data_IF_765175628419
#
_entry.id   IF_765175628419
#
_cell.length_a   1.000
_cell.length_b   1.000
_cell.length_c   1.000
_cell.angle_alpha   90.00
_cell.angle_beta   90.00
_cell.angle_gamma   90.00
#
_symmetry.space_group_name_H-M   'P 1'
#
loop_
_entity.id
_entity.type
_entity.pdbx_description
1 polymer ?
#
# COMPACT_ATOMS: atom_id res chain seq x y z
N UNK A 1 -3.73 -15.26 50.10
CA UNK A 1 -3.06 -14.20 50.78
C UNK A 1 -1.43 -15.48 51.08
N UNK A 2 -0.72 -14.75 50.71
CA UNK A 2 -0.23 -13.54 50.96
C UNK A 2 1.04 -12.82 49.75
N UNK A 3 2.09 -11.99 49.87
CA UNK A 3 1.82 -11.10 50.50
C UNK A 3 2.23 -9.51 49.08
N UNK A 4 1.61 -8.63 49.71
CA UNK A 4 2.20 -7.34 49.26
C UNK A 4 3.43 -7.01 48.73
N UNK A 5 4.30 -6.42 47.80
CA UNK A 5 5.49 -5.98 48.09
C UNK A 5 5.19 -4.28 47.80
N UNK A 6 5.86 -3.61 48.19
CA UNK A 6 5.95 -2.26 48.18
C UNK A 6 6.36 -1.76 47.07
N UNK A 7 6.43 -0.66 46.33
CA UNK A 7 7.13 0.80 45.93
C UNK A 7 8.26 1.29 46.32
N UNK A 8 9.28 1.66 45.27
CA UNK A 8 10.00 2.90 46.11
C UNK A 8 9.73 4.54 45.44
N UNK A 9 9.62 5.08 46.39
CA UNK A 9 9.89 6.93 45.85
C UNK A 9 10.77 7.16 45.24
N UNK A 10 10.62 8.23 44.47
CA UNK A 10 11.22 8.81 43.43
C UNK A 10 12.39 9.32 43.79
N UNK A 11 13.37 9.94 43.24
CA UNK A 11 14.97 10.72 43.21
C UNK A 11 14.70 11.75 42.71
N UNK A 12 14.39 13.46 43.12
CA UNK A 12 14.61 14.25 42.51
C UNK A 12 16.18 14.67 42.21
N UNK A 13 16.60 15.33 41.00
CA UNK A 13 17.92 16.12 40.98
C UNK A 13 17.61 16.80 39.46
N UNK A 14 17.22 18.42 40.01
CA UNK A 14 17.93 19.46 40.53
C UNK A 14 18.62 19.81 39.32
N UNK A 15 18.22 21.28 38.45
CA UNK A 15 18.09 22.02 37.60
C UNK A 15 19.51 22.90 38.00
N UNK A 16 20.37 23.23 37.50
CA UNK A 16 21.74 24.15 37.16
C UNK A 16 21.97 25.08 35.73
N UNK A 17 21.35 26.35 35.75
CA UNK A 17 21.75 27.21 34.70
C UNK A 17 22.94 27.57 34.49
N UNK A 18 23.57 28.09 33.15
CA UNK A 18 24.98 28.60 32.59
C UNK A 18 24.51 28.82 31.48
N UNK A 19 23.67 30.45 30.89
CA UNK A 19 24.03 31.48 31.11
C UNK A 19 25.49 31.59 29.95
N UNK A 20 25.62 32.28 29.03
CA UNK A 20 25.67 33.54 28.48
C UNK A 20 25.98 34.23 27.24
N UNK A 21 24.96 35.24 26.22
CA UNK A 21 25.37 36.12 25.88
C UNK A 21 26.44 35.97 24.48
N UNK A 22 26.09 36.58 23.70
CA UNK A 22 26.44 37.04 22.11
C UNK A 22 25.69 37.59 21.00
N UNK A 23 25.06 38.84 21.21
CA UNK A 23 24.38 40.23 20.40
C UNK A 23 25.48 40.47 19.75
N UNK A 24 24.99 41.10 18.45
CA UNK A 24 24.51 41.71 17.78
C UNK A 24 24.42 41.83 16.65
N UNK A 25 23.98 42.78 15.19
CA UNK A 25 22.41 42.95 14.31
C UNK A 25 23.42 43.40 13.19
N UNK A 26 22.35 43.37 11.79
CA UNK A 26 22.50 44.11 10.84
C UNK A 26 21.30 44.39 10.32
N UNK A 27 20.84 45.17 9.70
CA UNK A 27 20.54 45.69 8.47
C UNK A 27 18.83 45.51 8.07
N UNK A 28 17.68 46.32 8.54
CA UNK A 28 16.99 46.69 6.94
C UNK A 28 17.37 47.09 5.88
N UNK A 29 16.90 46.62 4.79
CA UNK A 29 16.08 47.29 3.61
C UNK A 29 14.99 47.07 2.87
N UNK A 30 14.07 47.72 3.56
CA UNK A 30 13.08 48.35 2.68
C UNK A 30 13.46 48.09 1.36
N UNK A 31 12.00 48.03 0.11
CA UNK A 31 11.29 48.95 -1.23
C UNK A 31 11.00 47.66 -2.22
N UNK A 32 10.13 47.44 -3.21
CA UNK A 32 9.34 48.84 -3.27
C UNK A 32 8.36 48.31 -4.14
N UNK A 33 7.00 48.43 -3.92
CA UNK A 33 5.85 48.06 -4.13
C UNK A 33 6.00 48.93 -6.38
N UNK A 34 5.75 47.91 -7.05
CA UNK A 34 5.26 48.47 -8.16
C UNK A 34 4.25 47.79 -9.26
N UNK A 35 2.94 47.84 -8.97
CA UNK A 35 1.93 47.82 -10.19
C UNK A 35 2.27 48.21 -11.38
N UNK A 36 1.88 47.39 -12.33
CA UNK A 36 1.34 48.29 -13.79
C UNK A 36 -0.50 47.01 -13.70
N UNK A 37 -1.75 47.37 -13.73
CA UNK A 37 -2.71 48.15 -14.86
C UNK A 37 -2.56 47.43 -15.75
N UNK A 38 -3.48 46.34 -15.87
CA UNK A 38 -4.56 46.29 -17.30
C UNK A 38 -4.49 46.84 -18.89
N UNK A 39 -4.31 46.32 -19.18
CA UNK A 39 -4.72 45.91 -20.92
C UNK A 39 -5.10 44.61 -21.27
N UNK A 40 -6.43 44.71 -21.53
CA UNK A 40 -7.38 43.68 -22.69
C UNK A 40 -7.09 44.02 -23.91
N UNK A 41 -6.91 42.91 -24.60
CA UNK A 41 -7.63 42.48 -26.21
C UNK A 41 -6.04 42.13 -26.27
N UNK A 42 -6.27 41.17 -27.31
CA UNK A 42 -6.99 40.40 -28.52
C UNK A 42 -6.53 39.41 -28.80
N UNK A 43 -7.61 38.17 -29.33
CA UNK A 43 -7.60 37.31 -29.77
C UNK A 43 -6.88 37.40 -31.03
N UNK A 44 -5.81 36.15 -31.28
CA UNK A 44 -4.97 35.81 -32.73
C UNK A 44 -5.17 34.08 -32.53
N UNK A 45 -5.67 33.69 -33.25
CA UNK A 45 -5.74 31.98 -33.38
C UNK A 45 -4.21 31.77 -34.46
N UNK A 46 -3.17 31.81 -33.57
CA UNK A 46 -1.82 30.76 -34.20
C UNK A 46 -1.67 29.54 -33.60
N UNK A 47 -2.25 28.38 -34.66
CA UNK A 47 -1.68 26.58 -34.38
C UNK A 47 -0.72 26.69 -34.16
N UNK A 48 -0.13 26.54 -33.04
CA UNK A 48 1.03 26.16 -32.20
C UNK A 48 1.38 25.21 -32.60
N UNK A 49 2.52 24.37 -33.60
CA UNK A 49 2.97 22.80 -33.72
C UNK A 49 3.75 22.58 -32.15
N UNK A 50 2.89 21.34 -31.96
CA UNK A 50 3.08 21.44 -30.72
C UNK A 50 4.77 20.79 -30.80
N UNK A 51 5.17 22.09 -29.40
CA UNK A 51 6.50 21.56 -29.44
C UNK A 51 6.55 20.18 -28.38
N UNK A 52 7.01 19.15 -29.27
CA UNK A 52 7.24 17.77 -28.13
C UNK A 52 8.31 18.57 -26.86
N UNK A 53 7.55 18.83 -25.67
CA UNK A 53 8.07 19.03 -24.81
C UNK A 53 9.20 17.76 -24.14
N UNK A 54 10.27 17.98 -24.26
CA UNK A 54 11.37 16.66 -23.71
C UNK A 54 10.91 17.08 -22.35
N UNK A 55 10.00 15.75 -21.76
CA UNK A 55 9.46 15.97 -20.91
C UNK A 55 10.71 14.49 -20.25
N UNK A 56 11.49 14.45 -18.98
CA UNK A 56 12.30 13.87 -18.22
C UNK A 56 12.14 12.42 -18.38
N UNK A 57 12.99 11.55 -17.84
CA UNK A 57 13.03 10.33 -18.17
C UNK A 57 11.29 9.52 -17.17
N UNK A 58 10.72 8.40 -17.65
CA UNK A 58 9.56 8.27 -17.13
C UNK A 58 9.90 8.23 -15.39
N UNK A 59 8.90 7.90 -15.06
CA UNK A 59 8.91 7.46 -13.66
C UNK A 59 8.87 6.43 -13.16
N UNK A 60 9.77 5.95 -12.03
CA UNK A 60 10.40 4.49 -11.75
C UNK A 60 9.37 4.19 -10.58
N UNK A 61 8.72 3.44 -10.13
CA UNK A 61 8.15 2.83 -9.08
C UNK A 61 8.81 2.64 -7.72
N UNK A 62 8.86 3.38 -6.82
CA UNK A 62 10.17 2.70 -5.78
C UNK A 62 9.28 2.58 -4.28
N UNK A 63 10.40 2.00 -3.71
CA UNK A 63 9.32 1.55 -2.20
C UNK A 63 9.78 3.26 -1.20
N UNK A 64 9.07 3.12 -0.17
CA UNK A 64 8.70 4.08 0.78
C UNK A 64 9.93 4.68 1.08
N UNK A 65 11.64 3.92 0.87
CA UNK A 65 12.73 4.59 1.33
C UNK A 65 13.25 5.06 -0.58
N UNK A 66 12.85 4.54 -1.38
CA UNK A 66 13.30 4.79 -2.43
C UNK A 66 14.01 3.31 -2.92
N UNK A 67 13.58 2.28 -2.52
CA UNK A 67 13.86 1.21 -2.81
C UNK A 67 13.40 0.53 -4.21
N UNK A 68 14.23 -0.43 -4.98
CA UNK A 68 13.67 -0.66 -6.30
C UNK A 68 12.90 -2.14 -6.03
N UNK A 69 12.22 -1.88 -6.31
CA UNK A 69 10.56 -3.64 -6.39
C UNK A 69 12.17 -4.83 -6.79
N UNK A 70 11.57 -5.93 -6.42
CA UNK A 70 11.87 -7.75 -7.44
C UNK A 70 10.83 -7.02 -8.70
N UNK A 71 11.30 -7.89 -10.04
CA UNK A 71 10.37 -8.10 -10.97
C UNK A 71 9.22 -8.59 -11.11
N UNK A 72 8.41 -8.21 -11.38
CA UNK A 72 6.87 -9.26 -11.14
C UNK A 72 7.35 -9.94 -12.68
N UNK A 73 7.83 -9.35 -13.39
CA UNK A 73 8.00 -10.27 -14.98
C UNK A 73 9.42 -10.43 -15.26
N UNK A 74 10.10 -11.38 -15.31
CA UNK A 74 10.94 -12.09 -15.75
C UNK A 74 11.28 -12.50 -17.31
N UNK A 75 12.05 -12.28 -18.09
CA UNK A 75 12.19 -12.30 -19.18
C UNK A 75 13.10 -13.85 -19.84
N UNK A 76 12.51 -14.59 -20.39
CA UNK A 76 13.09 -16.10 -20.86
C UNK A 76 14.29 -16.23 -20.10
N UNK A 77 15.03 -15.76 -20.95
CA UNK A 77 16.60 -15.90 -20.40
C UNK A 77 17.18 -16.02 -19.35
N UNK A 78 16.44 -15.20 -18.47
CA UNK A 78 17.02 -15.58 -17.09
C UNK A 78 16.01 -16.20 -15.68
N UNK A 79 15.07 -17.08 -16.36
CA UNK A 79 13.60 -17.40 -15.76
C UNK A 79 14.13 -18.30 -15.19
N UNK A 80 14.85 -19.43 -15.34
CA UNK A 80 15.46 -20.55 -14.96
C UNK A 80 16.75 -20.14 -13.44
N UNK A 81 17.08 -19.09 -13.72
CA UNK A 81 18.18 -18.76 -12.68
C UNK A 81 17.24 -17.77 -11.24
N UNK A 82 16.45 -16.84 -11.93
CA UNK A 82 15.02 -16.33 -11.26
C UNK A 82 14.41 -17.17 -10.15
N UNK A 83 13.83 -18.64 -10.66
CA UNK A 83 13.27 -19.39 -9.89
C UNK A 83 14.05 -20.23 -8.72
N UNK A 84 15.55 -19.92 -8.68
CA UNK A 84 16.49 -20.50 -7.54
C UNK A 84 17.04 -19.20 -6.33
N UNK A 85 16.32 -17.86 -6.88
CA UNK A 85 16.01 -17.02 -5.79
C UNK A 85 15.11 -16.79 -4.88
N UNK A 86 14.79 -16.52 -3.29
CA UNK A 86 13.99 -16.43 -2.44
C UNK A 86 12.79 -15.70 -2.90
N UNK A 87 12.27 -15.78 -3.96
CA UNK A 87 11.15 -14.47 -4.22
C UNK A 87 9.88 -15.37 -3.93
N UNK A 88 8.30 -14.64 -3.70
CA UNK A 88 7.45 -14.94 -3.39
C UNK A 88 6.85 -15.58 -4.80
N UNK A 89 6.17 -16.76 -4.79
CA UNK A 89 5.03 -16.94 -5.58
C UNK A 89 4.64 -16.21 -6.68
N UNK A 90 3.56 -16.12 -5.58
CA UNK A 90 2.54 -14.88 -5.98
C UNK A 90 3.08 -13.72 -6.48
N UNK A 91 4.00 -13.08 -6.23
CA UNK A 91 4.42 -11.64 -6.44
C UNK A 91 5.22 -11.67 -8.10
N UNK A 92 5.25 -13.00 -8.98
CA UNK A 92 5.88 -13.34 -9.96
C UNK A 92 4.63 -13.54 -11.06
N UNK A 93 4.24 -12.42 -11.73
CA UNK A 93 3.26 -12.61 -12.76
C UNK A 93 3.26 -13.20 -14.01
N UNK A 94 4.55 -13.47 -14.63
CA UNK A 94 4.82 -14.62 -15.00
C UNK A 94 6.18 -14.74 -16.16
N UNK A 95 6.71 -15.26 -16.42
CA UNK A 95 8.18 -15.29 -17.07
C UNK A 95 7.68 -14.64 -18.68
N UNK A 96 7.77 -13.69 -19.01
CA UNK A 96 7.68 -13.42 -20.84
C UNK A 96 5.82 -13.08 -21.00
N UNK A 97 5.86 -12.62 -19.81
CA UNK A 97 4.18 -12.28 -19.91
C UNK A 97 3.49 -11.23 -20.89
N UNK A 98 4.22 -10.36 -21.34
CA UNK A 98 4.05 -9.55 -22.09
C UNK A 98 3.03 -10.34 -23.62
N UNK A 99 1.93 -9.81 -24.18
CA UNK A 99 0.70 -10.23 -24.77
C UNK A 99 1.37 -10.60 -25.97
N UNK A 100 2.56 -10.18 -26.52
CA UNK A 100 3.16 -10.72 -27.85
C UNK A 100 4.68 -11.62 -27.59
N UNK A 101 4.58 -11.87 -26.24
CA UNK A 101 6.11 -12.68 -25.75
C UNK A 101 7.23 -11.49 -25.96
N UNK A 102 7.36 -10.21 -26.31
CA UNK A 102 8.61 -9.78 -26.62
C UNK A 102 9.58 -9.21 -25.69
N UNK A 103 9.40 -9.64 -24.12
CA UNK A 103 9.88 -9.24 -23.38
C UNK A 103 11.37 -9.97 -22.84
N UNK A 104 12.67 -8.65 -23.04
CA UNK A 104 13.55 -9.47 -23.56
C UNK A 104 14.74 -7.83 -22.14
N UNK A 105 15.54 -9.14 -22.45
CA UNK A 105 17.00 -7.50 -21.44
C UNK A 105 17.00 -6.38 -21.77
N UNK A 106 16.60 -6.53 -23.42
CA UNK A 106 16.94 -4.76 -24.39
C UNK A 106 15.46 -3.89 -23.92
N UNK A 107 14.74 -4.66 -22.99
CA UNK A 107 13.49 -3.79 -22.32
C UNK A 107 14.37 -2.55 -21.33
N UNK A 108 13.84 -1.08 -21.46
CA UNK A 108 14.07 -0.06 -20.45
C UNK A 108 13.57 -0.26 -19.46
N UNK A 109 11.96 -0.39 -19.37
CA UNK A 109 11.43 -0.32 -18.41
C UNK A 109 11.50 -1.34 -17.31
N UNK A 110 11.98 -2.71 -17.88
CA UNK A 110 12.42 -3.57 -17.07
C UNK A 110 13.30 -3.32 -15.79
N UNK A 111 14.63 -2.89 -16.92
CA UNK A 111 15.62 -2.63 -16.30
C UNK A 111 15.93 -1.14 -15.18
N UNK A 112 15.63 -0.10 -15.40
CA UNK A 112 14.92 0.59 -14.71
C UNK A 112 14.07 0.47 -13.39
N UNK A 113 13.31 0.13 -13.26
CA UNK A 113 12.76 -0.70 -11.86
C UNK A 113 12.89 -1.80 -11.26
N UNK A 114 14.21 -1.94 -11.79
CA UNK A 114 14.71 -3.32 -10.80
C UNK A 114 15.67 -3.15 -10.51
N UNK A 115 16.62 -2.47 -11.51
CA UNK A 115 17.91 -2.10 -11.59
C UNK A 115 18.85 -2.09 -10.11
N UNK A 116 18.95 -1.80 -9.02
CA UNK A 116 19.12 -2.35 -7.54
C UNK A 116 19.06 -3.50 -6.91
N UNK A 117 17.56 -4.05 -7.39
CA UNK A 117 17.86 -5.60 -7.12
C UNK A 117 18.35 -6.41 -8.07
N UNK A 118 18.33 -6.59 -9.71
CA UNK A 118 19.20 -7.13 -10.26
C UNK A 118 20.54 -6.95 -9.83
N UNK A 119 21.13 -5.82 -9.73
CA UNK A 119 22.80 -5.22 -9.32
C UNK A 119 23.05 -6.45 -7.84
N UNK A 120 22.08 -6.44 -7.26
CA UNK A 120 22.46 -7.04 -5.98
C UNK A 120 22.27 -8.66 -5.96
N UNK A 121 21.89 -9.17 -7.28
CA UNK A 121 21.62 -10.33 -7.69
C UNK A 121 22.12 -10.80 -9.09
N UNK A 122 23.19 -9.70 -9.29
CA UNK A 122 23.79 -10.36 -10.39
C UNK A 122 24.47 -12.02 -11.25
N UNK A 123 25.17 -12.18 -9.87
CA UNK A 123 25.78 -13.58 -10.00
C UNK A 123 24.78 -14.76 -9.78
N UNK A 124 23.94 -14.63 -9.26
CA UNK A 124 22.53 -15.84 -8.80
C UNK A 124 21.53 -15.73 -10.50
N UNK A 125 21.54 -14.34 -11.20
CA UNK A 125 20.83 -14.25 -12.31
C UNK A 125 21.84 -14.82 -13.52
N UNK A 126 23.05 -14.97 -13.41
CA UNK A 126 23.88 -15.20 -14.36
C UNK A 126 24.29 -14.37 -15.14
N UNK A 127 24.19 -13.01 -15.04
CA UNK A 127 24.22 -11.92 -16.17
C UNK A 127 26.08 -11.95 -16.49
N UNK A 128 25.91 -11.72 -17.91
CA UNK A 128 27.32 -11.82 -18.52
C UNK A 128 27.13 -9.95 -18.65
N UNK A 129 28.49 -9.84 -18.67
CA UNK A 129 29.21 -8.33 -19.47
C UNK A 129 28.38 -7.97 -21.09
N UNK A 130 27.91 -8.99 -21.20
CA UNK A 130 26.94 -8.46 -22.56
C UNK A 130 25.93 -7.91 -22.24
N UNK A 131 24.92 -8.80 -21.43
CA UNK A 131 23.75 -8.27 -20.65
C UNK A 131 23.62 -7.09 -19.92
N UNK A 132 24.50 -6.82 -19.32
CA UNK A 132 25.00 -5.36 -19.17
C UNK A 132 25.15 -4.42 -20.55
N UNK A 133 25.94 -4.52 -20.79
CA UNK A 133 25.87 -3.79 -22.67
C UNK A 133 24.17 -3.51 -22.69
N UNK A 134 23.80 -4.67 -23.20
CA UNK A 134 21.84 -4.40 -23.69
C UNK A 134 21.38 -3.59 -22.88
N UNK A 135 21.66 -3.89 -21.31
CA UNK A 135 21.07 -2.75 -20.26
C UNK A 135 21.85 -1.53 -20.56
N UNK A 136 22.64 -0.82 -20.96
CA UNK A 136 23.44 0.33 -21.38
C UNK A 136 22.74 1.27 -22.69
N UNK A 137 22.27 -0.18 -23.43
CA UNK A 137 22.07 0.27 -24.53
C UNK A 137 20.54 0.65 -24.38
N UNK A 138 19.33 -0.23 -23.93
CA UNK A 138 18.15 -0.29 -23.69
C UNK A 138 18.00 1.04 -23.07
N UNK A 139 19.13 1.70 -21.87
CA UNK A 139 19.16 3.41 -20.72
C UNK A 139 18.86 4.14 -21.86
N UNK A 140 19.63 4.20 -23.35
CA UNK A 140 20.02 5.57 -23.98
C UNK A 140 18.80 5.79 -24.78
N UNK A 141 17.68 4.79 -24.63
CA UNK A 141 16.74 4.90 -26.13
C UNK A 141 15.95 5.98 -25.53
N UNK A 142 15.09 7.10 -26.18
CA UNK A 142 13.95 7.54 -25.28
C UNK A 142 12.92 6.67 -25.48
N UNK A 143 11.99 7.10 -24.25
CA UNK A 143 10.70 6.30 -24.14
C UNK A 143 9.48 7.27 -24.27
N UNK A 144 8.71 7.47 -25.48
CA UNK A 144 7.71 8.32 -25.37
C UNK A 144 6.61 8.47 -24.94
N UNK A 145 6.34 9.27 -24.13
CA UNK A 145 5.47 9.53 -23.12
C UNK A 145 3.91 9.67 -23.76
N UNK A 146 2.96 8.74 -23.28
CA UNK A 146 1.63 8.99 -23.99
C UNK A 146 0.72 10.15 -22.54
N UNK A 147 0.32 10.89 -23.74
CA UNK A 147 -0.20 12.03 -23.14
C UNK A 147 -1.30 11.84 -22.13
N UNK A 148 -1.76 10.42 -22.32
CA UNK A 148 -3.17 9.69 -21.38
C UNK A 148 -2.70 9.03 -20.12
N UNK A 149 -0.91 8.68 -20.01
CA UNK A 149 -0.83 8.37 -18.86
C UNK A 149 -0.51 9.15 -17.64
N UNK A 150 -0.02 8.45 -16.46
CA UNK A 150 0.38 9.35 -15.20
C UNK A 150 1.80 9.02 -15.16
N UNK A 151 2.85 10.12 -14.90
CA UNK A 151 3.85 10.24 -14.64
C UNK A 151 4.39 11.02 -13.65
N UNK A 152 3.67 11.58 -12.64
CA UNK A 152 3.68 12.43 -11.33
C UNK A 152 3.72 11.66 -10.37
N UNK A 153 4.00 11.46 -9.02
CA UNK A 153 3.41 10.90 -8.11
C UNK A 153 2.26 11.01 -7.97
N UNK A 154 2.12 12.26 -7.96
CA UNK A 154 0.69 12.42 -7.38
C UNK A 154 -0.79 12.19 -8.45
N UNK A 155 0.08 11.77 -9.82
CA UNK A 155 -1.06 11.92 -10.68
C UNK A 155 -2.18 10.39 -10.52
N UNK A 156 -3.00 10.47 -10.79
CA UNK A 156 -3.74 9.60 -10.15
C UNK A 156 -4.85 8.89 -11.69
N UNK A 157 -4.54 7.64 -11.62
CA UNK A 157 -5.05 6.63 -12.86
C UNK A 157 -5.69 5.44 -12.48
N UNK A 158 -6.75 5.18 -13.39
CA UNK A 158 -7.70 4.44 -13.43
C UNK A 158 -7.05 2.76 -13.28
N UNK A 159 -7.64 1.89 -12.47
CA UNK A 159 -6.88 0.71 -11.50
C UNK A 159 -7.94 -0.30 -12.00
N UNK A 160 -7.90 -1.46 -12.30
CA UNK A 160 -8.62 -2.66 -11.90
C UNK A 160 -9.88 -2.19 -11.16
N UNK A 161 -11.11 -2.41 -11.79
CA UNK A 161 -12.56 -3.10 -10.16
C UNK A 161 -11.96 -4.21 -10.34
N UNK A 162 -11.86 -4.36 -8.78
CA UNK A 162 -11.79 -6.21 -8.41
C UNK A 162 -12.99 -7.04 -8.72
N UNK A 163 -12.98 -8.02 -9.47
CA UNK A 163 -14.00 -8.64 -9.79
C UNK A 163 -14.87 -8.62 -8.91
N UNK A 164 -16.26 -8.66 -9.74
CA UNK A 164 -17.57 -8.75 -8.66
C UNK A 164 -17.67 -10.55 -7.96
N UNK A 165 -18.02 -10.57 -6.82
CA UNK A 165 -17.91 -11.67 -6.53
C UNK A 165 -19.48 -12.83 -7.11
N UNK A 166 -19.80 -12.88 -8.28
CA UNK A 166 -20.80 -13.14 -8.66
C UNK A 166 -20.99 -14.80 -8.42
N UNK A 167 -20.06 -15.66 -7.96
CA UNK A 167 -20.08 -17.04 -8.10
C UNK A 167 -20.05 -16.84 -6.56
N UNK A 168 -21.27 -16.99 -5.71
CA UNK A 168 -21.63 -17.43 -3.92
C UNK A 168 -23.28 -17.96 -4.60
N UNK A 169 -23.91 -18.71 -5.48
CA UNK A 169 -25.11 -18.94 -5.55
C UNK A 169 -25.43 -20.23 -6.33
N UNK A 170 -24.53 -21.13 -6.37
CA UNK A 170 -24.64 -21.69 -7.62
C UNK A 170 -23.91 -23.47 -6.69
N UNK A 171 -24.10 -23.38 -5.71
CA UNK A 171 -23.70 -24.51 -4.93
C UNK A 171 -24.94 -24.76 -3.68
N UNK A 172 -25.81 -25.25 -4.52
CA UNK A 172 -26.95 -26.42 -3.75
C UNK A 172 -27.69 -27.10 -5.35
N UNK A 173 -28.12 -28.44 -5.18
CA UNK A 173 -28.54 -29.43 -5.96
C UNK A 173 -27.66 -30.45 -7.05
N UNK A 174 -27.09 -31.08 -7.06
CA UNK A 174 -27.88 -32.50 -6.74
C UNK A 174 -26.78 -33.71 -6.08
N UNK A 175 -27.11 -34.65 -5.42
CA UNK A 175 -26.49 -36.01 -5.09
C UNK A 175 -27.31 -36.20 -6.24
N UNK A 176 -26.74 -37.28 -7.69
CA UNK A 176 -26.90 -38.38 -7.49
C UNK A 176 -26.04 -39.47 -8.38
N UNK A 177 -26.06 -40.72 -8.09
CA UNK A 177 -24.98 -41.28 -8.63
C UNK A 177 -25.57 -42.19 -10.20
N UNK A 178 -24.52 -42.13 -10.49
CA UNK A 178 -24.53 -42.68 -12.13
C UNK A 178 -23.54 -42.62 -13.31
N UNK A 179 -23.07 -43.81 -13.42
CA UNK A 179 -21.48 -44.27 -14.60
C UNK A 179 -22.36 -44.51 -15.32
N UNK A 180 -21.80 -43.71 -17.01
CA UNK A 180 -21.58 -44.34 -17.83
C UNK A 180 -21.14 -43.47 -19.20
N UNK A 181 -20.00 -43.66 -19.96
CA UNK A 181 -19.55 -42.77 -21.02
C UNK A 181 -20.34 -42.62 -21.84
N UNK A 182 -20.13 -41.33 -22.34
CA UNK A 182 -20.35 -40.78 -23.88
C UNK A 182 -19.70 -39.67 -24.39
N UNK A 183 -18.65 -40.20 -25.43
CA UNK A 183 -18.54 -38.86 -25.99
C UNK A 183 -19.46 -38.30 -26.94
N UNK A 184 -19.60 -36.54 -26.85
CA UNK A 184 -19.83 -36.59 -28.45
C UNK A 184 -19.42 -34.58 -28.43
N UNK A 185 -19.02 -34.76 -29.65
CA UNK A 185 -18.70 -33.20 -29.69
C UNK A 185 -19.70 -32.23 -30.01
N UNK A 186 -20.07 -31.32 -28.86
CA UNK A 186 -21.40 -29.81 -29.16
C UNK A 186 -20.56 -28.43 -28.93
N UNK A 187 -20.14 -27.95 -30.45
CA UNK A 187 -19.88 -26.64 -30.66
C UNK A 187 -21.46 -25.54 -30.37
N UNK A 188 -21.00 -24.63 -29.16
CA UNK A 188 -21.86 -23.47 -28.72
C UNK A 188 -21.44 -22.63 -28.15
N UNK A 189 -21.67 -21.40 -28.91
CA UNK A 189 -21.16 -20.32 -28.74
C UNK A 189 -20.35 -19.52 -28.35
N UNK A 190 -19.40 -18.65 -28.73
CA UNK A 190 -18.54 -17.99 -28.59
C UNK A 190 -19.60 -16.20 -28.26
N UNK A 191 -20.45 -16.36 -27.82
CA UNK A 191 -20.79 -15.71 -27.34
C UNK A 191 -20.57 -15.27 -25.69
N UNK A 192 -20.36 -15.68 -24.62
CA UNK A 192 -19.61 -15.53 -23.41
C UNK A 192 -18.34 -14.91 -23.22
N UNK A 193 -17.62 -14.83 -24.22
CA UNK A 193 -15.77 -14.55 -24.02
C UNK A 193 -16.28 -12.78 -24.08
N UNK A 194 -17.20 -12.18 -24.80
CA UNK A 194 -16.84 -10.56 -25.00
C UNK A 194 -17.46 -10.05 -23.98
N UNK A 195 -17.50 -10.08 -22.56
CA UNK A 195 -17.82 -9.32 -21.38
C UNK A 195 -16.46 -8.96 -20.33
N UNK A 196 -15.90 -9.85 -20.31
CA UNK A 196 -14.53 -9.92 -19.29
C UNK A 196 -13.65 -8.80 -19.91
N UNK A 197 -13.51 -7.96 -21.17
CA UNK A 197 -12.36 -7.18 -21.47
C UNK A 197 -13.05 -5.50 -21.31
N UNK A 198 -13.69 -5.49 -20.79
CA UNK A 198 -14.41 -3.76 -21.06
C UNK A 198 -13.32 -3.27 -19.47
N UNK A 199 -12.55 -3.58 -18.73
CA UNK A 199 -11.78 -3.45 -17.83
C UNK A 199 -10.81 -2.47 -18.05
N UNK A 200 -9.81 -3.26 -18.86
CA UNK A 200 -8.37 -3.28 -19.33
C UNK A 200 -7.94 -2.37 -19.87
N UNK A 201 -8.55 -1.65 -21.04
CA UNK A 201 -8.11 -0.78 -21.68
C UNK A 201 -7.79 0.88 -20.90
N UNK A 202 -8.46 0.72 -20.05
CA UNK A 202 -8.68 2.38 -19.17
C UNK A 202 -7.28 1.60 -17.73
N UNK A 203 -6.75 0.62 -17.68
CA UNK A 203 -6.08 0.57 -16.58
C UNK A 203 -4.24 1.44 -16.81
N UNK A 204 -3.74 2.50 -16.05
CA UNK A 204 -2.75 2.91 -16.09
C UNK A 204 -3.26 4.59 -16.49
N UNK A 205 -4.12 4.80 -17.20
CA UNK A 205 -4.69 6.01 -17.99
C UNK A 205 -5.37 6.96 -16.88
N UNK A 206 -4.78 8.19 -17.20
CA UNK A 206 -5.44 9.51 -16.27
C UNK A 206 -6.80 9.29 -15.82
N UNK A 207 -6.97 9.33 -14.53
CA UNK A 207 -8.32 9.63 -14.31
C UNK A 207 -9.38 10.75 -14.64
N UNK A 208 -8.45 12.01 -15.12
CA UNK A 208 -9.17 13.21 -15.44
C UNK A 208 -9.94 12.74 -16.66
N UNK A 209 -9.48 11.91 -17.35
CA UNK A 209 -10.00 11.50 -18.96
C UNK A 209 -10.90 10.52 -19.06
N UNK A 210 -11.36 10.08 -17.68
CA UNK A 210 -12.38 9.09 -17.41
C UNK A 210 -13.21 9.07 -15.71
N UNK A 211 -14.19 10.55 -16.07
CA UNK A 211 -14.67 11.12 -14.73
C UNK A 211 -15.98 10.23 -14.33
N UNK A 212 -16.21 8.95 -15.31
CA UNK A 212 -17.01 7.93 -14.90
C UNK A 212 -16.18 6.52 -13.84
N UNK A 213 -14.88 6.52 -13.96
CA UNK A 213 -13.97 5.54 -13.38
C UNK A 213 -14.07 6.23 -11.97
N UNK A 214 -14.43 5.09 -11.22
CA UNK A 214 -14.42 5.08 -9.65
C UNK A 214 -13.04 4.68 -8.82
N UNK A 215 -13.02 3.55 -9.45
CA UNK A 215 -11.60 2.91 -8.95
C UNK A 215 -10.15 3.47 -9.93
N UNK A 216 -9.75 4.67 -9.01
CA UNK A 216 -8.47 5.43 -9.55
C UNK A 216 -7.88 5.98 -8.50
N UNK A 217 -6.16 5.56 -8.92
CA UNK A 217 -5.34 6.05 -7.18
C UNK A 217 -4.42 6.95 -7.60
N UNK A 218 -3.74 7.51 -6.70
CA UNK A 218 -2.37 8.28 -7.17
C UNK A 218 -1.49 7.08 -7.64
N UNK A 219 -0.26 7.43 -8.37
CA UNK A 219 0.64 6.51 -8.90
C UNK A 219 1.65 5.97 -7.25
N UNK A 220 1.47 6.87 -6.75
CA UNK A 220 2.34 7.13 -5.31
C UNK A 220 1.84 6.14 -4.18
N UNK A 221 0.26 5.95 -4.93
CA UNK A 221 -0.36 5.26 -3.54
C UNK A 221 -0.40 3.86 -4.20
N UNK A 222 -0.09 3.22 -5.34
CA UNK A 222 0.05 2.65 -6.01
C UNK A 222 1.33 1.59 -5.73
N UNK A 223 2.48 2.46 -5.71
CA UNK A 223 3.49 2.00 -5.53
C UNK A 223 3.79 2.03 -3.59
N UNK A 224 3.17 2.68 -2.88
CA UNK A 224 2.89 2.27 -1.18
C UNK A 224 2.13 0.93 -1.35
N UNK A 225 1.34 0.50 -1.90
CA UNK A 225 0.33 -0.58 -2.36
C UNK A 225 1.29 -1.88 -2.54
N UNK A 226 2.01 -1.93 -3.64
CA UNK A 226 2.62 -2.91 -4.13
C UNK A 226 4.07 -3.32 -3.77
N UNK A 227 4.31 -1.94 -2.74
CA UNK A 227 5.19 -2.40 -1.59
C UNK A 227 5.47 -3.01 -0.09
N UNK A 228 4.49 -2.61 0.26
CA UNK A 228 3.33 -3.44 1.21
C UNK A 228 2.57 -4.48 0.95
N UNK A 229 2.27 -5.23 0.23
CA UNK A 229 2.06 -6.12 -1.03
C UNK A 229 3.28 -7.13 -0.41
N UNK A 230 3.99 -6.71 -1.45
CA UNK A 230 5.57 -7.95 -1.79
C UNK A 230 6.31 -7.94 -0.50
N UNK A 231 6.31 -7.09 0.48
CA UNK A 231 6.85 -7.13 1.90
C UNK A 231 5.74 -8.26 2.70
N UNK A 232 4.69 -8.19 2.36
CA UNK A 232 3.51 -9.19 3.49
C UNK A 232 3.65 -10.30 2.55
N UNK A 233 4.13 -11.03 1.56
CA UNK A 233 4.42 -11.84 0.77
C UNK A 233 5.66 -12.96 0.66
N UNK A 234 6.70 -11.76 1.06
CA UNK A 234 8.13 -11.90 1.77
C UNK A 234 8.06 -13.08 3.00
N UNK A 235 7.04 -12.75 3.80
CA UNK A 235 6.73 -13.02 4.95
C UNK A 235 5.60 -14.33 5.04
N UNK A 236 5.61 -14.75 4.08
CA UNK A 236 4.40 -15.71 3.82
C UNK A 236 4.81 -16.93 3.61
N UNK A 237 4.93 -17.97 4.36
CA UNK A 237 5.55 -19.30 4.64
C UNK A 237 4.84 -19.93 3.03
N UNK A 238 3.33 -20.04 2.83
CA UNK A 238 3.21 -20.76 1.99
C UNK A 238 3.58 -20.34 0.22
N UNK A 239 4.03 -19.06 0.30
CA UNK A 239 4.95 -17.93 -0.63
C UNK A 239 5.66 -18.71 -1.05
N UNK A 240 6.20 -19.54 -0.23
CA UNK A 240 7.58 -20.92 -0.28
C UNK A 240 7.68 -21.85 -0.23
N UNK A 241 6.60 -22.56 -0.23
CA UNK A 241 6.08 -23.43 0.47
C UNK A 241 6.92 -24.47 1.31
N UNK A 242 6.76 -23.72 2.72
CA UNK A 242 7.32 -23.47 3.63
C UNK A 242 6.25 -24.06 4.78
N UNK A 243 6.62 -24.36 6.14
CA UNK A 243 6.55 -24.40 7.33
C UNK A 243 6.95 -24.44 8.24
N UNK A 244 7.52 -22.93 8.81
CA UNK A 244 8.33 -22.51 9.75
C UNK A 244 7.94 -22.68 11.32
N UNK A 245 6.45 -22.20 11.73
CA UNK A 245 5.69 -22.78 12.48
C UNK A 245 4.20 -21.83 12.27
N UNK A 246 2.88 -22.64 13.10
CA UNK A 246 1.79 -22.73 12.82
C UNK A 246 1.22 -21.14 12.39
N UNK A 247 2.09 -19.87 13.36
CA UNK A 247 1.66 -18.34 13.16
C UNK A 247 2.51 -17.51 12.83
N UNK A 248 3.79 -18.27 12.03
CA UNK A 248 5.06 -17.26 11.63
C UNK A 248 4.15 -15.87 10.73
N UNK A 249 3.31 -16.68 9.31
CA UNK A 249 2.79 -15.59 8.68
C UNK A 249 2.01 -14.77 9.69
N UNK A 250 1.59 -14.55 10.43
CA UNK A 250 0.64 -13.40 10.88
C UNK A 250 1.47 -13.29 11.92
N UNK A 251 2.85 -13.04 12.72
CA UNK A 251 3.87 -12.38 13.30
C UNK A 251 4.51 -11.62 12.10
N UNK A 252 4.51 -11.98 11.07
CA UNK A 252 5.15 -11.57 9.64
C UNK A 252 4.17 -10.48 9.44
N UNK A 253 3.54 -10.58 9.10
CA UNK A 253 1.94 -9.76 8.59
C UNK A 253 2.19 -8.42 9.70
N UNK A 254 2.54 -8.56 11.10
CA UNK A 254 2.00 -7.79 12.34
C UNK A 254 3.61 -6.78 11.79
N UNK A 255 4.94 -7.72 11.51
CA UNK A 255 5.76 -6.95 11.86
C UNK A 255 5.86 -5.91 10.60
N UNK A 256 5.14 -6.48 8.82
CA UNK A 256 4.87 -5.09 8.20
C UNK A 256 3.99 -4.48 8.52
N UNK A 257 2.74 -4.45 9.69
CA UNK A 257 2.34 -2.98 9.79
C UNK A 257 2.39 -2.22 10.81
N UNK A 258 3.83 -2.44 11.67
CA UNK A 258 4.84 -2.41 12.35
C UNK A 258 5.63 -1.34 11.60
N UNK A 259 6.02 -2.22 10.52
CA UNK A 259 7.15 -1.05 9.57
C UNK A 259 6.32 -0.24 8.73
N UNK A 260 5.13 -0.34 8.68
CA UNK A 260 4.08 0.51 8.04
C UNK A 260 4.01 2.29 8.97
N UNK A 261 3.65 1.73 10.31
CA UNK A 261 3.37 2.57 11.20
C UNK A 261 4.53 3.54 11.51
N UNK A 262 6.19 2.75 11.20
CA UNK A 262 7.22 3.49 11.80
C UNK A 262 7.60 4.34 10.58
N UNK A 263 7.06 3.90 9.13
CA UNK A 263 7.33 4.89 7.96
C UNK A 263 6.58 6.00 8.39
N UNK A 264 4.98 5.47 8.44
CA UNK A 264 4.29 6.95 8.25
C UNK A 264 4.41 7.70 9.60
N UNK A 265 4.34 7.57 10.83
CA UNK A 265 5.32 8.40 11.73
C UNK A 265 6.65 9.04 11.61
N UNK A 266 7.19 8.52 10.65
CA UNK A 266 8.92 9.59 9.95
C UNK A 266 8.15 10.53 8.83
N UNK A 267 6.98 10.58 8.07
CA UNK A 267 6.41 11.08 7.32
C UNK A 267 5.34 11.91 7.76
N UNK A 268 4.71 11.66 8.60
CA UNK A 268 3.82 12.36 9.55
C UNK A 268 4.56 13.50 10.59
N UNK A 269 4.69 14.78 9.40
CA UNK A 269 5.79 15.79 10.23
C UNK A 269 4.69 16.92 10.04
N UNK A 270 4.65 17.76 11.57
CA UNK A 270 3.63 19.01 11.36
C UNK A 270 3.87 19.92 10.56
N UNK A 271 4.42 19.36 9.39
CA UNK A 271 4.47 20.14 7.94
C UNK A 271 4.15 19.21 6.64
N UNK A 272 4.26 18.09 7.24
CA UNK A 272 3.42 17.40 6.28
C UNK A 272 2.60 18.07 5.32
N UNK A 273 2.57 17.15 4.27
CA UNK A 273 1.38 17.92 3.13
C UNK A 273 0.19 17.00 2.77
N UNK A 274 -0.75 16.82 2.70
CA UNK A 274 -1.83 15.71 1.93
C UNK A 274 -1.26 15.01 0.61
N UNK A 275 -0.76 15.63 0.35
CA UNK A 275 -0.21 14.85 -0.79
C UNK A 275 1.26 14.06 -0.74
N UNK A 276 1.50 14.17 0.64
CA UNK A 276 2.90 13.20 1.04
C UNK A 276 1.96 11.87 1.80
N UNK A 277 1.01 12.49 2.47
CA UNK A 277 0.44 11.48 3.64
C UNK A 277 -0.93 10.84 3.17
N UNK A 278 -1.23 11.51 1.94
CA UNK A 278 -2.63 10.72 1.43
C UNK A 278 -2.28 9.43 0.62
N UNK A 279 -1.19 9.47 -1.10
CA UNK A 279 -0.66 7.65 -0.91
C UNK A 279 -0.08 6.80 -0.12
N UNK A 280 0.10 7.18 1.40
CA UNK A 280 0.42 6.48 2.65
C UNK A 280 -0.80 5.80 2.69
N UNK A 281 -1.81 6.74 2.94
CA UNK A 281 -2.96 6.34 3.07
C UNK A 281 -3.96 5.33 2.13
N UNK A 282 -3.59 5.59 0.80
CA UNK A 282 -3.76 4.89 -0.70
C UNK A 282 -3.32 3.18 -0.45
N UNK A 283 -2.08 3.36 -0.41
CA UNK A 283 -1.69 1.99 -0.27
C UNK A 283 -1.80 0.83 0.69
N UNK A 284 -2.26 1.57 2.51
CA UNK A 284 -2.73 0.85 3.51
C UNK A 284 -4.09 0.53 2.73
N UNK A 285 -5.35 1.04 2.23
CA UNK A 285 -6.44 1.00 2.20
C UNK A 285 -6.57 -0.47 0.76
N UNK A 286 -5.65 -0.08 -0.04
CA UNK A 286 -5.40 -1.33 -1.45
C UNK A 286 -4.74 -2.62 -0.19
N UNK A 287 -3.58 -3.08 -0.05
CA UNK A 287 -3.58 -3.72 1.05
C UNK A 287 -4.44 -4.12 1.66
N UNK A 288 -5.04 -3.33 2.81
CA UNK A 288 -6.28 -4.00 3.58
C UNK A 288 -7.71 -4.65 2.85
N UNK A 289 -7.89 -4.27 1.53
CA UNK A 289 -8.94 -4.74 0.45
C UNK A 289 -8.28 -6.39 -0.52
N UNK A 290 -6.94 -5.97 -0.23
CA UNK A 290 -6.65 -8.05 -1.06
C UNK A 290 -6.41 -9.02 -0.39
N UNK A 291 -7.24 -8.92 1.04
CA UNK A 291 -6.89 -10.28 1.85
C UNK A 291 -5.71 -10.85 2.55
N UNK A 292 -4.79 -10.26 2.14
CA UNK A 292 -3.42 -10.72 2.19
C UNK A 292 -3.01 -10.51 3.70
N UNK A 293 -3.07 -9.48 4.07
CA UNK A 293 -3.32 -9.20 5.64
C UNK A 293 -4.52 -9.57 7.06
N UNK A 294 -3.65 -11.05 7.32
CA UNK A 294 -4.50 -11.87 8.33
C UNK A 294 -4.00 -11.90 9.46
N UNK A 295 -3.51 -10.92 10.09
CA UNK A 295 -2.43 -10.77 10.99
C UNK A 295 -3.73 -11.17 12.24
N UNK A 296 -4.85 -10.61 12.53
CA UNK A 296 -5.99 -10.82 13.38
C UNK A 296 -6.31 -12.81 13.55
N UNK A 297 -5.65 -13.74 12.94
CA UNK A 297 -6.07 -15.06 12.92
C UNK A 297 -4.59 -15.30 13.82
N UNK A 298 -4.16 -14.35 14.44
CA UNK A 298 -2.94 -14.91 15.34
C UNK A 298 -3.31 -14.93 16.13
N UNK A 299 -2.38 -15.71 17.67
CA UNK A 299 -2.96 -16.15 18.85
C UNK A 299 -3.06 -14.82 20.38
N UNK A 300 -2.36 -13.63 18.74
CA UNK A 300 -2.58 -12.57 20.30
C UNK A 300 -2.95 -11.45 19.82
N UNK A 301 -4.75 -11.81 20.01
CA UNK A 301 -5.93 -10.66 20.18
C UNK A 301 -5.62 -9.53 20.88
N UNK A 302 -4.95 -9.12 21.80
CA UNK A 302 -4.18 -8.24 22.14
C UNK A 302 -3.63 -6.96 21.14
N UNK A 303 -2.73 -7.17 20.29
CA UNK A 303 -1.79 -7.16 19.46
C UNK A 303 -2.44 -7.02 18.54
N UNK A 304 -3.49 -7.84 18.18
CA UNK A 304 -4.40 -8.01 16.77
C UNK A 304 -5.06 -6.60 16.77
N UNK A 305 -6.29 -6.24 18.04
CA UNK A 305 -6.80 -4.77 18.64
C UNK A 305 -5.86 -3.88 18.67
N UNK A 306 -4.68 -3.62 19.11
CA UNK A 306 -4.03 -2.48 18.96
C UNK A 306 -3.17 -1.78 17.51
N UNK A 307 -3.42 -3.08 16.52
CA UNK A 307 -2.69 -2.90 15.57
C UNK A 307 -3.68 -2.47 14.65
N UNK A 308 -5.11 -2.69 14.65
CA UNK A 308 -6.28 -2.27 14.32
C UNK A 308 -6.30 -0.52 14.82
N UNK A 309 -6.32 -0.86 16.06
CA UNK A 309 -6.39 1.08 16.51
C UNK A 309 -5.93 2.04 15.79
N UNK A 310 -4.28 1.46 15.75
CA UNK A 310 -3.27 2.51 15.10
C UNK A 310 -3.22 2.51 13.49
N UNK A 311 -4.20 1.77 12.78
CA UNK A 311 -5.02 1.87 11.47
C UNK A 311 -5.78 3.07 11.38
N UNK A 312 -6.77 3.24 12.40
CA UNK A 312 -7.68 4.37 13.08
C UNK A 312 -6.90 5.40 13.35
N UNK A 313 -6.11 5.72 13.96
CA UNK A 313 -5.75 6.82 14.62
C UNK A 313 -4.37 7.53 12.72
N UNK A 314 -4.49 6.49 12.18
CA UNK A 314 -3.34 7.04 10.75
C UNK A 314 -4.56 7.47 9.95
N UNK A 315 -5.68 6.73 9.90
CA UNK A 315 -6.55 7.48 9.14
C UNK A 315 -7.31 8.64 9.62
N UNK A 316 -7.47 8.83 10.69
CA UNK A 316 -7.88 10.20 11.35
C UNK A 316 -7.20 11.22 10.85
N UNK A 317 -5.35 10.59 11.18
CA UNK A 317 -4.29 11.90 11.13
C UNK A 317 -4.49 12.33 9.73
N UNK A 318 -4.79 11.66 8.75
CA UNK A 318 -4.56 11.79 7.65
C UNK A 318 -6.05 12.72 6.78
N UNK A 319 -6.89 12.17 7.14
CA UNK A 319 -7.74 13.16 6.96
C UNK A 319 -8.23 14.50 7.47
N UNK A 320 -7.79 14.56 9.02
CA UNK A 320 -7.43 15.85 9.79
C UNK A 320 -6.19 16.83 8.84
N UNK A 321 -5.36 16.23 7.97
CA UNK A 321 -4.56 16.59 7.34
C UNK A 321 -5.17 17.27 5.92
N UNK A 322 -5.62 16.96 5.20
CA UNK A 322 -7.03 17.18 3.99
C UNK A 322 -8.03 18.36 4.72
N UNK A 323 -8.28 18.39 5.85
CA UNK A 323 -9.44 19.23 6.40
C UNK A 323 -8.66 20.74 6.91
N UNK A 324 -7.71 20.56 7.19
CA UNK A 324 -6.82 21.12 7.77
C UNK A 324 -6.45 22.06 6.22
N UNK A 325 -6.03 21.35 4.82
CA UNK A 325 -5.62 22.00 3.90
C UNK A 325 -6.56 22.17 3.01
N UNK A 326 -7.86 22.38 3.22
CA UNK A 326 -9.53 22.46 2.74
C UNK A 326 -9.60 21.49 1.62
N UNK A 327 -9.10 20.33 1.36
CA UNK A 327 -9.21 19.27 0.36
C UNK A 327 -10.29 18.35 0.43
N UNK A 328 -10.51 17.95 2.49
CA UNK A 328 -11.33 16.90 2.68
C UNK A 328 -12.89 17.78 2.56
N UNK A 329 -13.54 17.48 1.03
CA UNK A 329 -14.61 18.65 0.42
C UNK A 329 -15.09 17.49 -0.77
N UNK A 330 -16.43 17.45 -1.05
CA UNK A 330 -17.29 16.95 -2.31
C UNK A 330 -16.39 17.07 -3.38
N UNK A 331 -15.89 18.68 -3.48
CA UNK A 331 -15.17 18.77 -4.50
C UNK A 331 -13.49 18.92 -4.40
N UNK A 332 -12.97 17.96 -4.08
CA UNK A 332 -11.79 17.95 -3.68
C UNK A 332 -11.05 17.61 -5.21
N UNK A 333 -10.09 17.87 -5.00
CA UNK A 333 -8.79 17.85 -6.14
C UNK A 333 -8.48 16.16 -5.88
N UNK A 334 -8.67 15.66 -5.01
CA UNK A 334 -8.35 14.09 -4.52
C UNK A 334 -9.89 13.36 -5.18
N UNK A 335 -9.57 12.79 -5.98
CA UNK A 335 -10.81 12.12 -6.77
C UNK A 335 -11.23 10.83 -6.11
N UNK A 336 -10.09 10.43 -5.13
CA UNK A 336 -10.74 8.53 -4.90
C UNK A 336 -11.03 8.72 -3.03
N UNK A 337 -11.42 10.14 -2.89
CA UNK A 337 -11.61 10.07 -1.19
C UNK A 337 -13.02 9.28 -0.75
N UNK A 338 -14.04 9.55 -1.42
CA UNK A 338 -15.22 8.40 -1.33
C UNK A 338 -14.74 7.13 -1.02
N UNK A 339 -13.60 6.68 -2.56
CA UNK A 339 -13.63 5.72 -2.18
C UNK A 339 -12.62 4.78 -1.45
N UNK A 340 -11.35 5.09 -0.79
CA UNK A 340 -10.52 5.27 0.22
C UNK A 340 -11.34 4.87 1.44
N UNK A 341 -11.97 5.75 1.55
CA UNK A 341 -12.64 6.01 2.89
C UNK A 341 -14.10 4.36 2.86
N UNK A 342 -14.43 4.18 1.41
CA UNK A 342 -15.51 3.15 1.44
C UNK A 342 -14.93 1.42 2.03
N UNK A 343 -13.53 1.85 1.55
CA UNK A 343 -12.28 0.56 1.61
C UNK A 343 -12.13 -0.16 2.79
N UNK A 344 -12.01 1.38 3.85
CA UNK A 344 -12.16 0.96 5.03
C UNK A 344 -13.21 0.52 6.36
N UNK A 345 -14.39 1.41 5.46
CA UNK A 345 -15.24 1.11 6.43
C UNK A 345 -15.91 -0.45 5.82
N UNK A 346 -16.06 -1.05 4.89
CA UNK A 346 -15.83 -2.39 4.28
C UNK A 346 -14.88 -3.75 4.98
N UNK A 347 -13.59 -2.96 5.59
CA UNK A 347 -12.79 -3.77 6.22
C UNK A 347 -13.28 -3.80 7.70
N UNK A 348 -13.61 -2.82 8.01
CA UNK A 348 -14.01 -2.78 9.28
C UNK A 348 -15.17 -3.39 9.52
N UNK A 349 -16.21 -3.68 8.71
CA UNK A 349 -17.14 -4.56 8.65
C UNK A 349 -16.90 -6.01 8.88
N UNK A 350 -15.71 -6.31 8.19
CA UNK A 350 -15.39 -8.15 8.07
C UNK A 350 -15.19 -8.25 9.21
N UNK A 351 -13.97 -7.44 10.29
CA UNK A 351 -13.80 -7.45 11.36
C UNK A 351 -14.71 -7.00 12.55
N UNK A 352 -16.21 -6.80 12.40
CA UNK A 352 -16.82 -6.82 13.28
C UNK A 352 -17.66 -7.78 14.02
N UNK A 353 -17.14 -9.14 13.09
CA UNK A 353 -17.17 -10.50 13.64
C UNK A 353 -16.22 -11.14 14.38
N UNK A 354 -15.09 -10.13 14.12
CA UNK A 354 -13.53 -11.41 14.75
C UNK A 354 -13.07 -10.30 16.27
N UNK A 355 -13.33 -9.09 16.07
CA UNK A 355 -12.78 -8.16 17.17
C UNK A 355 -13.68 -7.41 18.26
N UNK A 356 -13.31 -6.79 18.75
CA UNK A 356 -13.72 -6.28 19.83
C UNK A 356 -14.26 -4.56 18.67
N UNK A 357 -15.33 -4.13 18.93
CA UNK A 357 -16.09 -3.23 18.14
C UNK A 357 -15.85 -2.00 18.90
N UNK A 358 -15.98 -1.77 20.28
CA UNK A 358 -15.99 -0.82 21.06
C UNK A 358 -14.48 -0.55 20.93
N UNK A 359 -13.67 -1.40 21.38
CA UNK A 359 -12.34 -0.46 21.33
C UNK A 359 -11.20 -0.83 20.08
N UNK A 360 -11.55 -1.55 19.49
CA UNK A 360 -10.62 -1.31 18.33
C UNK A 360 -11.14 -0.65 16.76
N UNK A 361 -12.26 -0.72 16.67
CA UNK A 361 -13.14 0.00 15.49
C UNK A 361 -13.75 0.83 15.25
N UNK A 362 -13.71 1.29 16.73
CA UNK A 362 -14.94 2.48 16.51
C UNK A 362 -14.68 3.59 16.19
N UNK A 363 -13.24 4.23 15.51
CA UNK A 363 -12.90 5.30 14.93
C UNK A 363 -13.62 5.70 13.80
N UNK A 364 -13.80 4.41 13.37
CA UNK A 364 -15.11 4.45 11.89
C UNK A 364 -15.93 5.27 11.44
N UNK A 365 -16.81 5.85 12.95
CA UNK A 365 -17.78 6.66 13.35
C UNK A 365 -17.63 8.12 13.62
N UNK A 366 -15.73 8.51 13.35
CA UNK A 366 -15.34 9.11 13.18
C UNK A 366 -14.85 9.71 11.61
N UNK A 367 -14.69 8.51 11.19
CA UNK A 367 -14.62 8.57 10.04
C UNK A 367 -16.02 9.06 8.99
N UNK A 368 -16.76 8.46 9.43
CA UNK A 368 -18.32 8.59 8.42
C UNK A 368 -18.53 9.93 8.66
N UNK A 369 -18.62 10.07 10.07
CA UNK A 369 -19.08 11.87 10.58
C UNK A 369 -18.65 12.77 9.68
N UNK A 370 -16.62 12.55 9.26
CA UNK A 370 -16.11 13.46 8.86
C UNK A 370 -16.35 13.65 7.36
N UNK A 371 -16.99 12.43 6.63
CA UNK A 371 -17.13 12.26 5.32
C UNK A 371 -18.69 13.36 5.19
N UNK A 372 -19.57 13.11 6.25
CA UNK A 372 -20.82 13.74 6.42
C UNK A 372 -20.74 14.83 6.23
N UNK A 373 -20.06 15.26 7.28
CA UNK A 373 -19.51 17.19 7.51
C UNK A 373 -18.64 17.53 6.15
N UNK A 374 -17.98 16.73 5.38
CA UNK A 374 -17.45 17.22 4.07
C UNK A 374 -18.47 17.26 2.38
N UNK A 375 -19.46 16.28 3.40
CA UNK A 375 -20.82 16.03 1.89
C UNK A 375 -20.21 15.00 1.03
N UNK A 376 -18.94 14.18 1.28
CA UNK A 376 -18.30 13.19 0.49
C UNK A 376 -19.68 11.76 0.15
N UNK A 377 -19.80 11.50 -1.15
CA UNK A 377 -20.27 10.46 -1.13
C UNK A 377 -19.48 9.77 -0.75
N UNK A 378 -19.58 8.29 -0.32
CA UNK A 378 -18.93 7.25 -0.32
C UNK A 378 -19.74 5.96 -1.08
N UNK A 379 -18.42 5.41 -2.03
CA UNK A 379 -18.84 4.84 -3.12
C UNK A 379 -17.43 3.52 -3.17
N UNK A 380 -18.03 2.05 -2.61
CA UNK A 380 -16.92 1.03 -2.41
C UNK A 380 -17.12 0.27 -3.43
N UNK A 381 -16.14 -1.04 -2.45
CA UNK A 381 -16.06 -2.03 -3.29
C UNK A 381 -17.73 -2.87 -3.35
N UNK A 382 -18.04 -3.85 -4.24
CA UNK A 382 -19.37 -4.30 -4.53
C UNK A 382 -20.48 -4.27 -3.42
N UNK A 383 -19.95 -4.89 -2.32
CA UNK A 383 -20.24 -5.27 -0.98
C UNK A 383 -20.50 -3.97 -0.07
N UNK A 384 -20.15 -2.89 -0.07
CA UNK A 384 -20.23 -1.53 0.37
C UNK A 384 -21.38 -1.24 0.85
N UNK A 385 -22.54 -1.41 0.40
CA UNK A 385 -23.80 -0.91 0.65
C UNK A 385 -24.37 -1.91 2.08
N UNK A 386 -23.79 -3.39 2.12
CA UNK A 386 -24.77 -4.14 3.18
C UNK A 386 -23.35 -4.20 4.67
N UNK A 387 -21.87 -3.36 3.80
CA UNK A 387 -20.95 -3.33 5.42
C UNK A 387 -21.40 -1.92 6.13
N UNK A 388 -21.27 -0.89 5.07
CA UNK A 388 -21.95 0.12 5.33
C UNK A 388 -23.41 0.28 6.25
N UNK A 389 -23.98 -0.54 6.15
CA UNK A 389 -25.39 -0.87 6.82
C UNK A 389 -24.78 -1.64 8.48
N UNK A 390 -24.20 -3.10 8.26
CA UNK A 390 -23.41 -3.57 9.12
C UNK A 390 -22.47 -2.36 10.24
N UNK A 391 -21.71 -1.42 9.76
CA UNK A 391 -21.19 -0.29 10.69
C UNK A 391 -22.14 0.58 11.33
N UNK A 392 -22.88 1.15 10.42
CA UNK A 392 -24.16 2.15 10.82
C UNK A 392 -24.84 1.37 11.88
N UNK A 393 -25.11 0.09 12.44
CA UNK A 393 -25.86 -0.89 12.88
C UNK A 393 -25.16 -0.73 14.46
N UNK A 394 -23.53 -1.24 14.37
CA UNK A 394 -22.71 -0.69 15.64
C UNK A 394 -22.72 0.59 16.35
N UNK A 395 -23.10 1.57 14.93
CA UNK A 395 -22.60 3.35 15.25
C UNK A 395 -24.03 3.07 16.03
N UNK A 396 -25.06 3.23 15.50
CA UNK A 396 -26.58 4.00 16.73
C UNK A 396 -26.43 2.81 17.93
N UNK A 397 -25.30 1.24 18.35
CA UNK A 397 -25.91 1.03 19.15
C UNK A 397 -24.53 1.57 20.42
N UNK A 398 -23.58 2.45 19.68
CA UNK A 398 -22.06 3.22 20.29
C UNK A 398 -22.43 4.67 20.92
N UNK A 399 -22.20 4.32 22.21
CA UNK A 399 -22.51 5.61 23.82
C UNK A 399 -21.17 6.10 23.28
N UNK A 400 -20.03 5.80 22.92
CA UNK A 400 -18.96 6.45 23.03
C UNK A 400 -17.99 6.65 22.30
N UNK A 401 -18.82 6.43 21.20
CA UNK A 401 -17.71 6.41 19.53
C UNK A 401 -16.77 7.99 19.53
N UNK A 402 -17.23 8.88 19.26
CA UNK A 402 -16.55 10.21 19.25
C UNK A 402 -15.60 10.92 20.25
N UNK A 403 -15.90 10.09 21.58
CA UNK A 403 -15.02 10.31 22.57
C UNK A 403 -13.89 9.83 22.91
N UNK A 404 -13.36 9.01 22.63
CA UNK A 404 -12.19 7.96 22.50
C UNK A 404 -10.85 8.61 21.45
N UNK A 405 -11.21 8.99 20.34
CA UNK A 405 -10.36 9.19 19.01
C UNK A 405 -9.71 10.60 19.48
N UNK A 406 -9.14 11.02 21.12
CA UNK A 406 -8.89 12.78 20.88
C UNK A 406 -7.14 12.60 20.45
N UNK A 407 -6.41 11.12 21.14
CA UNK A 407 -5.52 11.00 20.85
C UNK A 407 -4.38 11.31 19.77
N UNK A 408 -3.01 11.92 19.66
CA UNK A 408 -2.49 11.81 18.00
C UNK A 408 -2.10 10.95 17.89
N UNK A 409 -2.11 10.40 16.11
CA UNK A 409 -1.29 8.95 15.85
C UNK A 409 0.56 9.31 16.32
N UNK A 410 0.94 10.44 16.64
CA UNK A 410 2.41 10.20 17.37
C UNK A 410 2.13 9.51 18.96
N UNK A 411 1.36 10.01 19.84
CA UNK A 411 0.88 9.89 21.06
C UNK A 411 0.08 7.94 21.13
N UNK A 412 -0.44 8.09 20.38
CA UNK A 412 -1.12 6.07 19.82
C UNK A 412 0.20 5.33 19.86
N UNK A 413 1.40 5.83 18.67
CA UNK A 413 2.53 5.02 17.84
C UNK A 413 3.47 4.85 19.57
N UNK A 414 3.47 6.13 20.83
CA UNK A 414 4.29 5.81 21.47
C UNK A 414 4.30 4.60 22.50
N UNK A 415 2.28 4.89 22.92
CA UNK A 415 1.69 3.53 23.44
C UNK A 415 2.32 2.37 22.79
N UNK A 416 1.99 2.11 21.50
CA UNK A 416 2.23 1.25 20.92
C UNK A 416 3.45 0.25 20.79
N UNK A 417 4.50 1.42 21.00
CA UNK A 417 5.51 0.69 21.02
C UNK A 417 6.10 0.49 22.02
N UNK A 418 5.28 1.41 23.40
CA UNK A 418 5.89 1.00 24.82
C UNK A 418 5.64 -0.51 25.28
N UNK A 419 4.15 -0.56 24.47
CA UNK A 419 3.28 -1.95 24.81
C UNK A 419 3.76 -3.22 23.97
N UNK A 420 3.60 -3.14 22.71
CA UNK A 420 4.32 -4.19 21.83
C UNK A 420 5.86 -3.99 21.58
N UNK A 421 6.84 -3.38 21.75
CA UNK A 421 7.72 -3.25 20.89
C UNK A 421 8.76 -4.61 21.45
N UNK A 422 8.89 -5.49 20.94
CA UNK A 422 9.46 -6.92 21.36
C UNK A 422 11.46 -6.40 21.07
N UNK A 423 12.35 -7.44 22.48
CA UNK A 423 13.37 -7.40 22.11
C UNK A 423 13.83 -9.17 22.21
N UNK A 424 15.22 -8.88 20.92
CA UNK A 424 15.80 -10.53 20.83
C UNK A 424 16.20 -10.93 21.57
N UNK A 425 16.85 -9.97 22.83
CA UNK A 425 17.52 -10.39 24.10
C UNK A 425 17.07 -9.69 25.16
N UNK A 426 17.44 -10.22 26.42
CA UNK A 426 16.95 -9.15 27.72
C UNK A 426 18.09 -7.66 27.96
N UNK A 427 18.74 -7.85 27.30
CA UNK A 427 20.11 -6.50 26.81
C UNK A 427 19.84 -5.96 25.43
N UNK A 428 18.46 -6.56 24.89
CA UNK A 428 18.82 -5.62 23.30
C UNK A 428 17.34 -4.49 23.47
N UNK A 429 17.57 -2.96 23.24
CA UNK A 429 16.14 -2.39 23.45
C UNK A 429 15.24 -3.02 22.53
N UNK A 430 14.10 -3.30 23.25
CA UNK A 430 12.76 -3.29 21.93
C UNK A 430 12.45 -2.23 21.07
N UNK A 431 11.91 -3.01 20.21
CA UNK A 431 11.64 -2.48 18.85
C UNK A 431 10.90 -2.92 18.09
N UNK A 432 10.22 -1.83 17.23
CA UNK A 432 9.26 -2.22 16.36
C UNK A 432 9.29 -2.31 15.29
N UNK A 433 8.71 -3.19 14.26
CA UNK A 433 9.16 -3.64 13.16
C UNK A 433 10.64 -4.34 12.66
N UNK A 434 10.88 -4.61 11.51
CA UNK A 434 12.10 -4.76 10.97
C UNK A 434 11.97 -6.39 9.85
N UNK A 435 12.79 -6.83 10.27
CA UNK A 435 13.25 -8.08 8.98
C UNK A 435 12.97 -9.49 9.29
N UNK A 436 12.42 -9.79 10.46
CA UNK A 436 12.56 -11.12 11.28
C UNK A 436 12.00 -12.05 10.99
N UNK A 437 11.31 -11.67 10.44
CA UNK A 437 10.14 -12.82 9.65
C UNK A 437 9.90 -12.71 7.87
N UNK A 438 11.26 -12.32 7.39
CA UNK A 438 11.60 -12.12 6.10
C UNK A 438 11.87 -13.21 5.45
N UNK A 439 11.31 -14.23 4.84
CA UNK A 439 12.51 -15.56 4.40
C UNK A 439 13.30 -15.38 3.19
N UNK A 440 13.14 -14.53 2.93
CA UNK A 440 13.92 -13.69 1.63
C UNK A 440 15.59 -13.93 2.08
N UNK A 441 15.65 -13.40 3.77
CA UNK A 441 16.59 -13.06 4.38
C UNK A 441 17.23 -14.53 5.08
N UNK A 442 16.25 -15.30 4.99
CA UNK A 442 16.43 -16.71 5.76
C UNK A 442 17.81 -17.23 5.42
N UNK A 443 18.71 -18.02 5.68
CA UNK A 443 19.77 -18.69 5.35
C UNK A 443 19.10 -19.91 4.17
N UNK A 444 19.71 -20.34 3.09
CA UNK A 444 19.39 -21.23 2.64
C UNK A 444 19.28 -22.82 3.21
N UNK A 445 20.26 -22.71 4.71
CA UNK A 445 19.78 -24.23 5.49
C UNK A 445 18.80 -24.13 6.23
N UNK A 446 18.61 -22.66 6.87
CA UNK A 446 17.08 -22.13 7.25
C UNK A 446 16.10 -22.56 6.45
N UNK A 447 15.44 -21.97 4.77
CA UNK A 447 14.64 -22.37 4.41
C UNK A 447 14.41 -24.06 4.13
N UNK A 448 15.34 -24.58 3.72
CA UNK A 448 15.88 -25.82 3.69
C UNK A 448 15.10 -26.92 4.53
N UNK A 449 15.28 -26.02 5.54
CA UNK A 449 14.84 -27.27 7.27
C UNK A 449 13.28 -27.03 7.17
N UNK A 450 12.61 -25.88 6.58
CA UNK A 450 10.97 -25.58 7.34
C UNK A 450 10.84 -26.03 5.61
N UNK A 451 11.11 -26.63 4.50
CA UNK A 451 10.77 -26.88 3.68
C UNK A 451 9.79 -28.01 3.30
N UNK A 452 8.80 -28.03 2.60
CA UNK A 452 7.66 -29.60 2.83
C UNK A 452 8.70 -30.26 1.56
N UNK A 453 9.92 -31.19 1.92
CA UNK A 453 10.27 -32.10 0.86
C UNK A 453 11.59 -31.25 0.48
N UNK A 454 12.55 -32.27 0.28
CA UNK A 454 14.01 -31.60 0.56
C UNK A 454 14.42 -31.41 -0.78
N UNK A 455 13.69 -30.51 -1.95
CA UNK A 455 13.55 -30.72 -3.19
C UNK A 455 13.60 -29.09 -3.41
N UNK A 456 14.59 -28.25 -4.33
CA UNK A 456 14.19 -27.05 -4.71
C UNK A 456 14.23 -25.48 -3.56
N UNK A 457 15.59 -25.40 -2.92
CA UNK A 457 16.01 -24.50 -2.49
C UNK A 457 17.38 -24.21 -2.25
#
# INVERSE_FOLDING_TARGET
>A
MPPKKRAPRGQKRSIEEAGDEGQSPVANKSNTRQVPTDSAEEASSSASAAATTTLGPPRIARGPKGEAFIPRLFPKAIAKAAQKLPIPQGWVNGIDGTPDSSMTLGDWQWWAESDDWLLKNKKALGFKEADWKRKDEAMTKEVPRKEDEGYEDFDFVCVHTPAKDEDEEDEDDEEDEGDEEVEEEGEEPAEKAAKGSRGEEFVGKLASLHPDRVWVFSLLGQDRFQWWLLESLKRDQDEFMMHVYSHFSHYGKFEVMENIFLHFNSVNTAKAKANVLWPELEGIALLLNCDIIDFFMSDDADKANATIEMVGHLVISVLNSLKKEGLLTANSSIPNIGLVLAIFVDWVATLASICSWEDSTSWVHVVLKMAEDAQIKLSGPPRYAESLKTVQDEVDRSTNGDRMWKKSFKDAMKSFSGDHASSASARAKPKLGGTHYDITKMSAAERKGASFGGGLF
#
